data_IF_600666353750
#
_entry.id   IF_600666353750
#
_cell.length_a   1.000
_cell.length_b   1.000
_cell.length_c   1.000
_cell.angle_alpha   90.00
_cell.angle_beta   90.00
_cell.angle_gamma   90.00
#
_symmetry.space_group_name_H-M   'P 1'
#
loop_
_entity.id
_entity.type
_entity.pdbx_description
1 polymer ?
#
# COMPACT_ATOMS: atom_id res chain seq x y z
N UNK A 1 -21.92 8.37 1.74
CA UNK A 1 -22.80 8.48 2.96
C UNK A 1 -22.41 9.20 4.10
N UNK A 2 -22.84 9.75 4.78
CA UNK A 2 -22.29 10.72 5.65
C UNK A 2 -22.13 9.73 6.71
N UNK A 3 -20.68 9.81 7.72
CA UNK A 3 -20.38 8.95 8.98
C UNK A 3 -21.77 9.30 10.02
N UNK A 4 -22.16 10.44 9.71
CA UNK A 4 -23.35 10.11 11.13
C UNK A 4 -24.58 9.83 11.18
N UNK A 5 -24.66 9.21 9.69
CA UNK A 5 -25.92 8.01 9.86
C UNK A 5 -25.58 7.36 9.95
N UNK A 6 -24.35 6.37 10.51
CA UNK A 6 -24.17 5.74 11.29
C UNK A 6 -23.97 5.56 12.48
N UNK A 7 -24.70 6.43 13.05
CA UNK A 7 -24.27 6.65 14.65
C UNK A 7 -25.14 6.09 14.66
N UNK A 8 -25.66 5.17 16.20
CA UNK A 8 -27.09 4.35 16.82
C UNK A 8 -27.17 3.52 15.35
N UNK A 9 -26.51 3.38 14.55
CA UNK A 9 -26.59 1.79 14.00
C UNK A 9 -25.79 0.64 14.79
N UNK A 10 -25.81 -0.41 14.10
CA UNK A 10 -25.28 -1.74 14.01
C UNK A 10 -23.67 -1.74 13.52
N UNK A 11 -22.61 -1.76 14.41
CA UNK A 11 -21.63 -2.16 13.48
C UNK A 11 -20.58 -3.27 14.07
N UNK A 12 -20.00 -3.66 13.32
CA UNK A 12 -19.75 -4.69 13.64
C UNK A 12 -17.84 -4.86 12.99
N UNK A 13 -17.19 -5.10 13.89
CA UNK A 13 -15.59 -5.03 14.33
C UNK A 13 -14.73 -5.86 15.03
N UNK A 14 -13.76 -6.34 14.51
CA UNK A 14 -12.74 -7.06 15.33
C UNK A 14 -11.69 -6.17 16.28
N UNK A 15 -12.01 -4.61 16.03
CA UNK A 15 -11.30 -3.82 17.38
C UNK A 15 -12.86 -2.63 18.03
N UNK A 16 -13.31 -3.45 19.00
CA UNK A 16 -15.05 -2.79 19.55
C UNK A 16 -14.29 -1.64 20.30
N UNK A 17 -13.34 -1.38 20.68
CA UNK A 17 -12.52 -0.52 22.32
C UNK A 17 -12.12 0.74 21.13
N UNK A 18 -11.57 0.29 19.81
CA UNK A 18 -11.37 1.47 18.84
C UNK A 18 -12.69 2.27 18.06
N UNK A 19 -13.57 1.63 17.49
CA UNK A 19 -14.81 1.47 16.81
C UNK A 19 -15.58 2.29 18.29
N UNK A 20 -15.53 1.99 19.37
CA UNK A 20 -16.55 2.82 20.49
C UNK A 20 -15.90 4.34 20.64
N UNK A 21 -14.49 4.27 20.85
CA UNK A 21 -14.08 5.61 21.02
C UNK A 21 -14.29 6.51 19.56
N UNK A 22 -14.29 5.92 18.40
CA UNK A 22 -14.59 6.57 17.66
C UNK A 22 -16.02 7.40 17.69
N UNK A 23 -16.90 6.36 17.67
CA UNK A 23 -18.72 6.76 17.56
C UNK A 23 -19.04 7.52 19.13
N UNK A 24 -18.08 7.31 20.40
CA UNK A 24 -18.52 7.83 21.05
C UNK A 24 -18.83 9.78 20.90
N UNK A 25 -18.22 10.00 20.63
CA UNK A 25 -18.51 11.77 20.05
C UNK A 25 -19.65 11.79 19.61
N UNK A 26 -20.04 11.39 18.51
CA UNK A 26 -21.19 11.14 17.22
C UNK A 26 -22.17 10.70 17.95
N UNK A 27 -22.50 9.55 19.18
CA UNK A 27 -23.27 9.06 19.77
C UNK A 27 -23.89 10.09 20.90
N UNK A 28 -22.88 11.26 21.44
CA UNK A 28 -23.50 12.25 22.18
C UNK A 28 -23.86 13.07 21.33
N UNK A 29 -23.78 14.06 20.39
CA UNK A 29 -23.80 14.59 19.18
C UNK A 29 -25.16 14.51 18.87
N UNK A 30 -25.67 13.16 18.73
CA UNK A 30 -26.80 12.99 17.90
C UNK A 30 -27.92 12.40 19.09
N UNK A 31 -27.46 11.99 20.53
CA UNK A 31 -28.14 11.67 21.56
C UNK A 31 -28.90 9.88 21.19
N UNK A 32 -27.84 9.54 20.72
CA UNK A 32 -28.28 7.99 19.84
C UNK A 32 -27.16 6.88 20.81
N UNK A 33 -27.06 5.99 20.79
CA UNK A 33 -26.01 4.68 20.87
C UNK A 33 -25.93 3.98 20.27
N UNK A 34 -24.72 3.19 19.91
CA UNK A 34 -24.07 2.75 18.66
C UNK A 34 -23.89 1.50 19.01
N UNK A 35 -24.77 0.20 18.35
CA UNK A 35 -24.54 -0.92 18.82
C UNK A 35 -23.22 -1.69 17.89
N UNK A 36 -22.20 -1.81 18.97
CA UNK A 36 -20.94 -2.25 18.62
C UNK A 36 -20.54 -4.07 18.81
N UNK A 37 -20.89 -4.69 17.97
CA UNK A 37 -20.62 -6.32 17.97
C UNK A 37 -19.14 -6.51 17.80
N UNK A 38 -18.29 -7.45 18.77
CA UNK A 38 -17.20 -8.01 18.61
C UNK A 38 -17.60 -9.31 17.61
N UNK A 39 -16.37 -9.25 16.41
CA UNK A 39 -16.51 -10.46 15.17
C UNK A 39 -14.81 -10.65 15.45
N UNK A 40 -14.38 -11.98 15.17
CA UNK A 40 -13.00 -12.11 15.00
C UNK A 40 -12.90 -12.90 13.33
N UNK A 41 -12.66 -11.80 12.63
CA UNK A 41 -12.58 -12.35 11.55
C UNK A 41 -13.86 -12.29 10.45
N UNK A 42 -13.98 -12.01 9.13
CA UNK A 42 -14.81 -12.28 8.07
C UNK A 42 -15.43 -10.73 8.20
N UNK A 43 -15.18 -10.02 8.84
CA UNK A 43 -15.99 -8.71 9.41
C UNK A 43 -17.18 -8.05 8.41
N UNK A 44 -16.36 -8.31 7.07
CA UNK A 44 -17.37 -7.57 5.64
C UNK A 44 -18.78 -8.47 5.34
N UNK A 45 -18.38 -9.58 5.61
CA UNK A 45 -19.31 -10.87 5.79
C UNK A 45 -20.70 -10.09 6.22
N UNK A 46 -20.73 -9.67 7.45
CA UNK A 46 -22.05 -9.30 8.26
C UNK A 46 -22.76 -8.23 7.45
N UNK A 47 -22.21 -7.50 7.04
CA UNK A 47 -23.29 -6.70 6.22
C UNK A 47 -24.05 -7.22 4.84
N UNK A 48 -23.22 -7.82 4.45
CA UNK A 48 -23.81 -8.78 3.21
C UNK A 48 -24.91 -9.95 3.87
N UNK A 49 -24.52 -10.50 4.98
CA UNK A 49 -25.70 -11.22 5.87
C UNK A 49 -26.89 -10.41 6.44
N UNK A 50 -26.62 -8.88 6.27
CA UNK A 50 -27.87 -7.67 7.39
C UNK A 50 -27.41 -8.30 8.76
N UNK A 51 -26.30 -8.30 9.24
CA UNK A 51 -26.49 -8.73 10.57
C UNK A 51 -25.54 -7.24 11.48
N UNK A 52 -25.25 -6.57 9.87
CA UNK A 52 -24.60 -5.19 10.56
C UNK A 52 -24.96 -4.06 8.89
N UNK A 53 -25.35 -2.77 9.77
CA UNK A 53 -25.38 -1.81 9.09
C UNK A 53 -23.81 -1.04 8.14
N UNK A 54 -22.77 -1.76 8.73
CA UNK A 54 -21.37 -1.15 9.14
C UNK A 54 -20.16 -1.92 9.43
N UNK A 55 -19.39 -1.79 9.09
CA UNK A 55 -18.05 -2.63 9.74
C UNK A 55 -16.91 -1.63 9.93
N UNK A 56 -16.08 -1.77 10.50
CA UNK A 56 -14.76 -1.73 11.22
C UNK A 56 -13.55 -2.37 11.00
N UNK A 57 -13.00 -2.30 9.75
CA UNK A 57 -11.84 -3.48 9.51
C UNK A 57 -10.43 -2.58 9.20
N UNK A 58 -9.32 -3.13 9.15
CA UNK A 58 -8.34 -2.91 8.57
C UNK A 58 -8.17 -3.17 6.75
N UNK A 59 -8.40 -1.97 6.09
CA UNK A 59 -8.50 -1.86 4.71
C UNK A 59 -6.89 -1.37 4.12
N UNK A 60 -6.41 -2.39 3.53
CA UNK A 60 -4.79 -2.48 2.65
C UNK A 60 -4.94 -1.58 1.47
N UNK A 61 -6.08 -2.88 0.84
CA UNK A 61 -6.01 -2.95 -0.73
C UNK A 61 -7.13 -2.76 -0.95
N UNK A 62 -8.15 -2.99 -0.51
CA UNK A 62 -9.91 -2.67 -0.03
C UNK A 62 -10.25 -3.50 -0.93
N UNK A 63 -9.54 -4.50 -1.48
CA UNK A 63 -9.95 -5.67 -2.70
C UNK A 63 -10.79 -6.87 -2.37
N UNK A 64 -10.65 -6.81 -0.64
CA UNK A 64 -11.99 -8.20 0.14
C UNK A 64 -13.41 -6.96 0.12
N UNK A 65 -12.90 -5.62 0.43
CA UNK A 65 -13.95 -4.92 0.66
C UNK A 65 -14.83 -4.59 0.12
N UNK A 66 -14.19 -4.10 -1.97
CA UNK A 66 -14.72 -3.72 -2.88
C UNK A 66 -15.72 -5.41 -3.57
N UNK A 67 -15.42 -6.62 -2.95
CA UNK A 67 -15.32 -7.84 -3.23
C UNK A 67 -17.19 -8.01 -2.82
N UNK A 68 -17.13 -7.68 -1.45
CA UNK A 68 -18.32 -7.54 -0.79
C UNK A 68 -19.37 -6.75 -0.88
N UNK A 69 -18.96 -5.40 -1.87
CA UNK A 69 -19.85 -4.65 -2.09
C UNK A 69 -19.97 -3.46 -0.95
N UNK A 70 -18.86 -3.71 -0.74
CA UNK A 70 -18.68 -2.59 0.26
C UNK A 70 -17.61 -1.29 -0.17
N UNK A 71 -18.12 0.03 0.38
CA UNK A 71 -17.24 1.18 0.40
C UNK A 71 -16.39 1.71 1.98
N UNK A 72 -15.62 2.86 1.50
CA UNK A 72 -15.24 3.68 2.40
C UNK A 72 -16.13 4.33 2.74
N UNK A 73 -16.40 4.70 4.20
CA UNK A 73 -17.19 5.66 4.39
C UNK A 73 -16.18 6.69 5.58
N UNK A 74 -15.28 6.24 5.97
CA UNK A 74 -14.60 7.10 6.89
C UNK A 74 -13.38 6.67 7.53
N UNK A 75 -12.38 6.96 7.41
CA UNK A 75 -11.14 6.51 7.91
C UNK A 75 -10.77 6.87 9.93
N UNK A 76 -10.91 5.37 10.47
CA UNK A 76 -11.34 5.69 11.78
C UNK A 76 -9.58 6.12 12.14
N UNK A 77 -8.18 5.52 11.99
CA UNK A 77 -7.29 5.38 12.13
C UNK A 77 -6.33 5.13 10.83
N UNK A 78 -5.06 5.82 10.76
CA UNK A 78 -4.25 5.17 10.34
C UNK A 78 -2.82 4.15 10.83
N UNK A 79 -2.78 3.04 10.07
CA UNK A 79 -2.13 2.26 11.06
C UNK A 79 -0.92 1.57 10.19
N UNK A 80 0.57 1.11 10.75
CA UNK A 80 1.21 0.90 10.13
C UNK A 80 1.56 -0.96 10.63
N UNK A 81 2.54 -1.97 9.49
CA UNK A 81 2.89 -3.14 10.79
C UNK A 81 4.00 -3.14 10.67
N UNK A 82 4.36 -3.46 11.79
CA UNK A 82 5.77 -2.94 12.60
C UNK A 82 6.57 -4.30 13.26
N UNK A 83 7.78 -4.94 13.09
CA UNK A 83 8.10 -5.72 13.22
C UNK A 83 8.98 -5.27 14.73
N UNK A 84 8.90 -6.18 15.84
CA UNK A 84 9.33 -6.09 17.11
C UNK A 84 10.25 -6.87 17.34
N UNK A 85 11.21 -6.92 18.51
CA UNK A 85 11.69 -7.70 19.10
C UNK A 85 12.23 -7.31 20.52
N UNK A 86 12.52 -8.33 21.69
CA UNK A 86 13.05 -7.83 22.78
C UNK A 86 14.48 -7.02 22.83
N UNK A 87 14.50 -6.08 23.18
CA UNK A 87 15.94 -5.14 23.35
C UNK A 87 16.79 -6.13 23.72
N UNK A 88 16.53 -6.68 24.89
CA UNK A 88 17.73 -7.82 25.47
C UNK A 88 17.56 -8.95 25.18
N UNK A 89 17.13 -9.67 23.64
CA UNK A 89 17.56 -10.78 22.46
C UNK A 89 18.74 -11.52 22.55
N UNK A 90 18.92 -12.02 22.74
CA UNK A 90 20.21 -13.01 22.72
C UNK A 90 20.44 -13.53 21.23
N UNK A 91 19.48 -13.56 20.24
CA UNK A 91 19.30 -14.00 18.94
C UNK A 91 18.93 -12.65 17.79
N UNK A 92 20.24 -12.06 18.36
CA UNK A 92 20.17 -10.50 17.05
C UNK A 92 20.75 -10.97 15.89
N UNK A 93 21.16 -11.99 15.44
CA UNK A 93 21.66 -12.43 14.27
C UNK A 93 20.65 -12.74 13.13
N UNK A 94 19.49 -13.47 14.06
CA UNK A 94 18.43 -14.47 13.58
C UNK A 94 17.48 -13.01 13.63
N UNK A 95 17.33 -11.84 14.25
CA UNK A 95 16.38 -10.95 14.17
C UNK A 95 16.86 -9.85 13.14
N UNK A 96 18.43 -10.14 12.99
CA UNK A 96 18.47 -8.87 11.86
C UNK A 96 18.59 -10.17 10.00
N UNK A 97 18.65 -11.50 10.02
CA UNK A 97 18.34 -12.18 9.26
C UNK A 97 16.62 -11.97 8.71
N UNK A 98 15.75 -11.82 9.68
CA UNK A 98 14.73 -11.90 9.57
C UNK A 98 14.22 -10.31 8.66
N UNK A 99 14.94 -9.41 9.34
CA UNK A 99 14.53 -8.20 8.73
C UNK A 99 14.89 -7.57 7.41
N UNK A 100 16.13 -8.39 7.32
CA UNK A 100 16.69 -8.27 6.04
C UNK A 100 15.43 -9.29 5.13
N UNK A 101 15.43 -10.51 4.94
CA UNK A 101 14.37 -11.11 4.54
C UNK A 101 13.07 -10.38 3.87
N UNK A 102 12.59 -9.69 5.33
CA UNK A 102 11.21 -9.12 4.69
C UNK A 102 11.24 -7.62 4.34
N UNK A 103 12.57 -6.99 4.48
CA UNK A 103 12.74 -5.61 3.53
C UNK A 103 13.03 -6.05 2.32
N UNK A 104 13.51 -7.11 2.28
CA UNK A 104 13.51 -7.73 0.40
C UNK A 104 12.81 -8.02 0.04
N UNK A 105 11.70 -8.80 0.65
CA UNK A 105 9.98 -8.74 0.11
C UNK A 105 9.86 -7.45 -0.05
N UNK A 106 9.34 -7.11 0.88
CA UNK A 106 8.42 -5.40 0.52
C UNK A 106 8.98 -4.74 -0.21
N UNK A 107 10.79 -4.77 -0.85
CA UNK A 107 11.24 -3.98 -1.77
C UNK A 107 10.48 -4.66 -3.22
N UNK A 108 10.83 -6.29 -3.21
CA UNK A 108 10.01 -6.95 -4.45
C UNK A 108 8.62 -6.37 -4.61
N UNK A 109 7.92 -6.18 -3.74
CA UNK A 109 6.54 -5.84 -3.61
C UNK A 109 6.35 -4.12 -4.04
N UNK A 110 7.17 -3.54 -4.11
CA UNK A 110 7.34 -1.68 -4.30
C UNK A 110 7.69 -1.75 -5.83
N UNK A 111 8.51 -2.27 -6.08
CA UNK A 111 9.40 -1.96 -7.08
C UNK A 111 8.80 -3.03 -8.48
N UNK A 112 10.01 -2.68 -9.53
CA UNK A 112 9.90 -3.46 -10.65
C UNK A 112 11.42 -2.81 -11.41
N UNK A 113 11.89 -3.85 -11.87
CA UNK A 113 13.20 -3.50 -12.95
C UNK A 113 12.72 -2.66 -14.13
N UNK A 114 12.60 -1.63 -14.72
CA UNK A 114 12.49 -1.00 -15.96
C UNK A 114 13.78 -1.26 -16.76
N UNK A 115 13.82 -1.80 -18.10
CA UNK A 115 15.32 -1.73 -18.62
C UNK A 115 14.61 -1.28 -20.26
N UNK A 116 15.95 -0.24 -20.95
CA UNK A 116 15.64 0.73 -21.85
C UNK A 116 16.66 0.79 -22.22
N UNK A 117 17.00 1.21 -23.94
CA UNK A 117 17.43 1.74 -24.60
C UNK A 117 17.73 3.21 -25.24
N UNK A 118 18.90 3.79 -25.04
CA UNK A 118 18.69 5.34 -25.16
C UNK A 118 20.32 5.41 -25.69
N UNK A 119 20.56 6.85 -26.96
CA UNK A 119 21.36 7.35 -27.36
C UNK A 119 22.20 7.93 -26.34
N UNK A 120 23.30 8.35 -26.09
CA UNK A 120 24.22 9.40 -25.46
C UNK A 120 23.67 10.41 -25.30
N UNK A 121 23.16 11.00 -25.96
CA UNK A 121 22.19 12.47 -26.60
C UNK A 121 21.17 12.51 -25.07
N UNK A 122 20.95 11.83 -25.09
CA UNK A 122 19.27 11.69 -24.10
C UNK A 122 19.37 10.97 -22.80
N UNK A 123 21.16 10.21 -22.36
CA UNK A 123 21.36 9.57 -21.29
C UNK A 123 20.93 10.18 -20.00
N UNK A 124 21.03 11.69 -20.02
CA UNK A 124 21.38 12.96 -18.79
C UNK A 124 19.86 12.79 -18.49
N UNK A 125 18.82 13.35 -19.01
CA UNK A 125 17.49 13.19 -19.72
C UNK A 125 16.84 12.02 -18.63
N UNK A 126 17.13 11.05 -19.59
CA UNK A 126 16.70 9.24 -19.05
C UNK A 126 16.70 8.35 -17.73
N UNK A 127 17.82 8.93 -17.06
CA UNK A 127 18.34 8.82 -15.99
C UNK A 127 17.83 9.60 -14.78
N UNK A 128 17.32 10.94 -15.04
CA UNK A 128 16.59 11.45 -14.29
C UNK A 128 15.52 10.94 -13.98
N UNK A 129 14.63 10.28 -14.87
CA UNK A 129 13.63 10.15 -14.80
C UNK A 129 13.39 8.72 -13.69
N UNK A 130 14.42 7.84 -14.07
CA UNK A 130 14.72 6.32 -13.15
C UNK A 130 15.83 6.49 -12.66
N UNK A 131 16.14 7.59 -11.54
CA UNK A 131 17.00 7.57 -10.47
C UNK A 131 17.11 6.18 -9.82
N UNK A 132 16.29 4.95 -9.95
CA UNK A 132 16.38 4.12 -8.94
C UNK A 132 16.13 4.19 -7.89
N UNK A 133 16.52 3.32 -6.94
CA UNK A 133 16.95 3.30 -5.67
C UNK A 133 17.79 4.17 -5.00
N UNK A 134 18.98 4.39 -5.57
CA UNK A 134 20.29 4.33 -5.48
C UNK A 134 20.80 5.25 -6.83
N UNK A 135 21.13 4.62 -7.77
CA UNK A 135 21.72 5.01 -9.62
C UNK A 135 21.16 3.78 -10.07
N UNK A 136 21.01 4.43 -11.23
CA UNK A 136 20.31 3.76 -12.30
C UNK A 136 21.90 2.54 -12.92
N UNK A 137 21.92 1.33 -13.45
CA UNK A 137 23.23 0.84 -14.04
C UNK A 137 23.26 1.03 -15.46
N UNK A 138 23.65 1.55 -15.81
CA UNK A 138 24.87 2.18 -17.38
C UNK A 138 25.26 1.46 -17.62
N UNK A 139 24.76 0.58 -19.34
CA UNK A 139 25.73 -0.39 -19.82
C UNK A 139 26.14 -0.11 -21.33
N UNK A 140 27.09 0.04 -22.04
CA UNK A 140 27.50 0.68 -22.68
C UNK A 140 27.34 -0.45 -24.31
N UNK A 141 26.36 0.05 -25.28
CA UNK A 141 25.53 -1.07 -26.80
C UNK A 141 27.21 -0.65 -27.41
N UNK A 142 26.85 -2.15 -28.17
CA UNK A 142 28.20 -2.12 -29.60
C UNK A 142 27.76 -1.08 -30.77
N UNK A 143 26.86 -0.38 -30.53
CA UNK A 143 26.30 0.50 -31.14
C UNK A 143 26.66 2.30 -31.14
N UNK A 144 26.98 2.00 -30.34
CA UNK A 144 27.42 3.65 -29.32
C UNK A 144 26.36 3.87 -28.24
N UNK A 145 25.02 3.25 -28.50
CA UNK A 145 24.03 3.77 -26.92
C UNK A 145 24.26 3.01 -25.85
N UNK A 146 23.56 3.60 -24.90
CA UNK A 146 23.12 2.39 -23.95
C UNK A 146 21.98 1.63 -23.14
N UNK A 147 22.01 0.80 -22.56
CA UNK A 147 21.40 -0.26 -22.07
C UNK A 147 21.45 0.53 -20.54
N UNK A 148 20.14 0.93 -19.96
CA UNK A 148 19.89 1.59 -18.76
C UNK A 148 18.78 0.32 -18.32
N UNK A 149 19.25 -0.04 -16.44
CA UNK A 149 17.96 -0.60 -15.72
C UNK A 149 18.29 -0.12 -14.65
N UNK A 150 17.06 0.68 -14.42
CA UNK A 150 16.61 1.12 -13.15
C UNK A 150 15.38 0.51 -12.17
N UNK A 151 15.22 0.77 -10.92
CA UNK A 151 14.65 0.45 -9.70
C UNK A 151 13.20 1.66 -10.10
N UNK A 152 11.67 0.93 -10.43
CA UNK A 152 11.32 2.29 -9.99
C UNK A 152 9.56 1.66 -9.38
N UNK A 153 9.19 2.47 -8.84
CA UNK A 153 7.90 2.16 -8.09
C UNK A 153 6.79 1.45 -9.19
N UNK A 154 6.19 0.51 -8.92
CA UNK A 154 5.02 -0.16 -9.74
C UNK A 154 3.96 0.78 -10.01
N UNK A 155 3.71 1.46 -9.04
CA UNK A 155 2.69 2.68 -8.84
C UNK A 155 2.45 3.61 -10.34
N UNK A 156 4.24 4.19 -10.16
CA UNK A 156 4.13 5.07 -10.99
C UNK A 156 5.17 4.28 -12.54
N UNK A 157 5.10 3.16 -13.12
CA UNK A 157 5.89 2.62 -13.83
C UNK A 157 5.19 2.89 -15.35
N UNK A 158 4.06 3.04 -15.05
CA UNK A 158 3.07 3.70 -16.92
C UNK A 158 3.73 5.02 -17.15
N UNK A 159 3.28 6.24 -16.21
CA UNK A 159 3.77 7.03 -16.36
C UNK A 159 5.31 7.51 -17.00
N UNK A 160 6.00 6.08 -16.31
CA UNK A 160 7.44 6.43 -16.36
C UNK A 160 7.65 5.84 -17.69
N UNK A 161 7.01 5.21 -17.95
CA UNK A 161 7.50 4.25 -19.68
C UNK A 161 6.92 5.65 -20.45
N UNK A 162 6.25 6.20 -20.40
CA UNK A 162 5.43 7.43 -21.41
C UNK A 162 6.42 8.29 -21.28
N UNK A 163 7.10 8.66 -20.15
CA UNK A 163 8.05 9.56 -19.96
C UNK A 163 9.67 9.46 -20.61
N UNK A 164 9.92 8.43 -20.38
CA UNK A 164 10.72 7.93 -20.89
C UNK A 164 10.83 7.61 -22.57
N UNK A 165 9.78 7.47 -23.15
CA UNK A 165 9.43 7.47 -24.53
C UNK A 165 9.61 8.79 -25.04
N UNK A 166 8.99 9.60 -24.19
CA UNK A 166 8.95 11.06 -24.69
C UNK A 166 10.66 11.80 -24.56
N UNK A 167 11.20 11.35 -23.60
CA UNK A 167 12.29 12.11 -23.46
C UNK A 167 13.50 11.28 -24.56
N UNK A 168 13.23 9.83 -25.77
CA UNK A 168 13.91 9.44 -26.62
C UNK A 168 14.14 7.98 -26.02
N UNK A 169 13.97 7.45 -25.12
CA UNK A 169 14.52 6.47 -24.70
C UNK A 169 13.24 4.91 -25.51
N UNK A 170 14.26 4.09 -25.85
CA UNK A 170 13.50 2.99 -26.73
C UNK A 170 13.65 1.22 -26.43
N UNK A 171 12.68 0.20 -26.53
CA UNK A 171 13.18 -0.87 -26.34
C UNK A 171 12.95 -0.98 -24.95
N UNK A 172 11.62 0.02 -24.16
CA UNK A 172 11.28 -0.15 -22.87
C UNK A 172 11.17 -1.25 -22.08
N UNK A 173 11.36 -2.43 -21.69
CA UNK A 173 11.08 -3.13 -21.04
C UNK A 173 11.00 -3.43 -18.96
N UNK A 174 9.94 -3.70 -18.85
CA UNK A 174 9.25 -4.39 -17.42
C UNK A 174 9.33 -5.43 -16.91
N UNK A 175 10.46 -5.45 -15.80
CA UNK A 175 10.29 -7.17 -15.35
C UNK A 175 9.87 -6.95 -14.10
#
# INVERSE_FOLDING_TARGET
TDIKTLAGKRIVTSFPTLTKKFFDPLDEEMGVTTDIKFVSGSVEAACGLGLADAVVDLVETGTTMKAAGLEVVATVLHTESVLITNQKTTHKDIVALLKHRIEGYITAQKFVMVSYNCSEQVLEAVTKITPGKRSPTITSLTDGGHAVSSLVKKKEVVKVMDDLYAAGARDILVV
#
